data_IF_470361360424
#
_entry.id   IF_470361360424
#
_cell.length_a   1.000
_cell.length_b   1.000
_cell.length_c   1.000
_cell.angle_alpha   90.00
_cell.angle_beta   90.00
_cell.angle_gamma   90.00
#
_symmetry.space_group_name_H-M   'P 1'
#
loop_
_entity.id
_entity.type
_entity.pdbx_description
1 polymer ?
#
# COMPACT_ATOMS: atom_id res chain seq x y z
N UNK A 1 -12.94 -40.63 29.62
CA UNK A 1 -14.03 -41.26 29.54
C UNK A 1 -13.76 -42.55 29.28
N UNK A 2 -13.07 -43.44 29.91
CA UNK A 2 -12.92 -44.78 29.72
C UNK A 2 -14.30 -46.15 30.86
N UNK A 3 -14.06 -44.86 31.82
CA UNK A 3 -15.01 -45.48 32.80
C UNK A 3 -16.46 -45.80 32.84
N UNK A 4 -17.13 -44.54 31.81
CA UNK A 4 -18.74 -44.70 31.61
C UNK A 4 -18.75 -45.71 30.31
N UNK A 5 -18.52 -46.15 29.89
CA UNK A 5 -18.53 -47.20 28.87
C UNK A 5 -18.01 -48.52 29.13
N UNK A 6 -17.25 -48.70 30.42
CA UNK A 6 -16.39 -50.55 30.71
C UNK A 6 -17.83 -50.69 31.12
N UNK A 7 -18.81 -50.19 31.95
CA UNK A 7 -20.07 -50.61 32.28
C UNK A 7 -21.41 -50.85 31.88
N UNK A 8 -21.22 -50.55 30.79
CA UNK A 8 -22.25 -50.68 29.69
C UNK A 8 -21.85 -52.09 28.90
N UNK A 9 -20.68 -52.90 29.49
CA UNK A 9 -20.38 -54.13 28.68
C UNK A 9 -21.47 -55.23 29.05
N UNK A 10 -22.54 -54.79 29.58
CA UNK A 10 -23.41 -55.66 29.82
C UNK A 10 -24.80 -55.87 28.72
N UNK A 11 -24.90 -54.52 28.15
CA UNK A 11 -25.86 -54.03 27.38
C UNK A 11 -25.58 -54.24 25.78
N UNK A 12 -27.17 -54.66 25.04
CA UNK A 12 -26.78 -54.81 24.05
C UNK A 12 -26.35 -53.95 23.09
N UNK A 13 -25.69 -53.93 22.17
CA UNK A 13 -24.50 -53.53 21.87
C UNK A 13 -25.91 -51.79 20.62
N UNK A 14 -27.06 -51.83 20.57
CA UNK A 14 -27.39 -50.68 19.77
C UNK A 14 -27.44 -49.43 21.23
N UNK A 15 -27.01 -49.94 22.51
CA UNK A 15 -27.49 -49.04 23.70
C UNK A 15 -26.72 -47.74 23.15
N UNK A 16 -25.12 -48.12 23.48
CA UNK A 16 -24.31 -47.25 23.52
C UNK A 16 -24.46 -46.49 22.35
N UNK A 17 -25.10 -46.44 21.02
CA UNK A 17 -25.13 -45.66 19.97
C UNK A 17 -26.41 -45.04 20.14
N UNK A 18 -27.21 -45.42 20.65
CA UNK A 18 -28.94 -44.49 20.70
C UNK A 18 -27.93 -43.51 21.93
N UNK A 19 -27.26 -44.08 23.02
CA UNK A 19 -27.16 -42.60 23.77
C UNK A 19 -25.85 -41.72 23.50
N UNK A 20 -24.82 -42.15 22.43
CA UNK A 20 -24.33 -41.42 21.84
C UNK A 20 -24.58 -40.20 20.77
N UNK A 21 -25.70 -40.74 20.08
CA UNK A 21 -26.65 -39.89 19.16
C UNK A 21 -27.37 -38.98 19.76
N UNK A 22 -28.10 -38.97 21.28
CA UNK A 22 -29.09 -38.75 21.69
C UNK A 22 -28.01 -37.28 22.35
N UNK A 23 -26.96 -38.11 23.06
CA UNK A 23 -25.97 -36.63 23.46
C UNK A 23 -25.13 -36.02 22.59
N UNK A 24 -25.26 -36.56 21.29
CA UNK A 24 -24.67 -35.19 20.43
C UNK A 24 -25.46 -34.38 20.04
N UNK A 25 -26.99 -34.71 20.02
CA UNK A 25 -27.58 -33.84 19.21
C UNK A 25 -28.20 -33.21 20.84
N UNK A 26 -28.00 -33.11 22.06
CA UNK A 26 -28.44 -32.73 22.87
C UNK A 26 -27.35 -31.11 23.29
N UNK A 27 -26.04 -31.62 22.77
CA UNK A 27 -24.56 -30.88 22.99
C UNK A 27 -24.98 -30.25 21.76
N UNK A 28 -24.94 -30.52 20.41
CA UNK A 28 -25.05 -29.46 19.52
C UNK A 28 -26.39 -28.34 19.76
N UNK A 29 -27.57 -28.73 20.27
CA UNK A 29 -28.86 -28.08 20.67
C UNK A 29 -27.89 -27.33 21.38
N UNK A 30 -27.42 -27.45 22.45
CA UNK A 30 -26.96 -26.59 23.60
C UNK A 30 -25.87 -25.38 23.06
N UNK A 31 -24.75 -25.79 22.38
CA UNK A 31 -23.71 -25.12 21.37
C UNK A 31 -24.57 -24.29 20.22
N UNK A 32 -26.16 -24.83 19.68
CA UNK A 32 -26.68 -24.06 19.03
C UNK A 32 -26.84 -22.36 20.09
N UNK A 33 -27.67 -22.86 21.38
CA UNK A 33 -28.40 -21.75 22.32
C UNK A 33 -27.33 -21.14 23.11
N UNK A 34 -25.70 -21.44 23.28
CA UNK A 34 -25.28 -20.90 23.60
C UNK A 34 -24.58 -19.74 22.67
N UNK A 35 -24.75 -20.06 21.45
CA UNK A 35 -23.77 -19.07 20.21
C UNK A 35 -24.96 -18.09 20.39
N UNK A 36 -26.20 -18.74 19.91
CA UNK A 36 -27.55 -17.38 19.39
C UNK A 36 -27.46 -16.52 20.56
N UNK A 37 -27.37 -17.03 22.18
CA UNK A 37 -27.08 -16.14 22.73
C UNK A 37 -25.72 -15.18 23.30
N UNK A 38 -24.70 -15.81 22.91
CA UNK A 38 -23.68 -15.17 22.14
C UNK A 38 -23.88 -13.92 21.11
N UNK A 39 -24.75 -14.33 20.31
CA UNK A 39 -25.12 -13.27 19.03
C UNK A 39 -25.71 -12.23 19.33
N UNK A 40 -26.77 -12.93 20.40
CA UNK A 40 -27.73 -11.87 20.98
C UNK A 40 -27.33 -11.24 22.22
N UNK A 41 -26.48 -11.02 23.02
CA UNK A 41 -25.68 -10.31 23.65
C UNK A 41 -24.94 -9.34 23.45
N UNK A 42 -23.87 -9.75 21.87
CA UNK A 42 -23.33 -9.01 21.40
C UNK A 42 -23.95 -7.77 20.27
N UNK A 43 -24.83 -8.83 19.97
CA UNK A 43 -26.30 -7.27 19.26
C UNK A 43 -26.49 -6.06 19.58
N UNK A 44 -26.30 -5.90 21.22
CA UNK A 44 -26.16 -5.13 21.92
C UNK A 44 -25.06 -3.71 21.41
N UNK A 45 -23.96 -3.84 20.84
CA UNK A 45 -22.71 -3.85 20.69
C UNK A 45 -22.64 -3.45 18.77
N UNK A 46 -23.37 -4.33 17.94
CA UNK A 46 -23.69 -4.13 16.39
C UNK A 46 -24.58 -4.62 16.04
N UNK A 47 -25.70 -4.16 16.06
CA UNK A 47 -27.00 -4.63 15.70
C UNK A 47 -27.01 -5.20 14.55
N UNK A 48 -25.86 -4.90 13.42
CA UNK A 48 -26.03 -5.18 11.72
C UNK A 48 -25.71 -6.38 11.61
N UNK A 49 -24.40 -6.53 12.13
CA UNK A 49 -23.57 -7.83 11.85
C UNK A 49 -24.00 -8.86 12.81
N UNK A 50 -24.90 -8.69 13.93
CA UNK A 50 -25.24 -10.08 14.73
C UNK A 50 -26.26 -10.35 14.10
N UNK A 51 -27.46 -9.21 13.65
CA UNK A 51 -28.40 -9.69 13.05
C UNK A 51 -28.58 -10.69 12.03
N UNK A 52 -27.40 -10.54 10.86
CA UNK A 52 -27.18 -11.11 9.22
C UNK A 52 -26.25 -12.20 9.74
N UNK A 53 -25.24 -12.70 11.19
CA UNK A 53 -25.11 -13.89 11.61
C UNK A 53 -26.08 -14.48 12.16
N UNK A 54 -27.09 -13.75 13.25
CA UNK A 54 -28.45 -14.98 13.45
C UNK A 54 -29.33 -15.40 12.41
N UNK A 55 -29.48 -14.41 11.03
CA UNK A 55 -30.15 -14.79 10.34
C UNK A 55 -29.89 -16.10 8.90
N UNK A 56 -28.05 -15.73 9.03
CA UNK A 56 -27.26 -16.75 8.06
C UNK A 56 -26.85 -17.99 8.76
N UNK A 57 -26.62 -18.22 10.36
CA UNK A 57 -26.05 -19.33 10.86
C UNK A 57 -26.88 -19.77 11.89
N UNK A 58 -27.99 -19.37 11.96
CA UNK A 58 -28.72 -19.96 12.97
C UNK A 58 -28.91 -21.56 12.55
N UNK A 59 -29.44 -21.24 11.32
CA UNK A 59 -29.97 -23.13 10.61
C UNK A 59 -28.55 -24.05 10.20
N UNK A 60 -27.63 -23.62 9.69
CA UNK A 60 -26.35 -24.42 9.62
C UNK A 60 -26.20 -25.01 10.58
N UNK A 61 -26.00 -24.46 11.78
CA UNK A 61 -24.85 -24.68 12.69
C UNK A 61 -25.59 -26.00 13.70
N UNK A 62 -26.70 -26.19 13.34
CA UNK A 62 -27.44 -27.32 14.43
C UNK A 62 -26.92 -28.92 13.86
N UNK A 63 -26.55 -28.32 12.42
CA UNK A 63 -26.12 -29.59 11.37
C UNK A 63 -24.79 -30.24 12.02
N UNK A 64 -23.95 -29.22 12.27
CA UNK A 64 -22.17 -29.32 12.31
C UNK A 64 -21.83 -29.74 13.50
N UNK A 65 -22.35 -29.60 14.68
CA UNK A 65 -21.43 -29.94 15.83
C UNK A 65 -22.18 -31.19 16.44
N UNK A 66 -23.49 -31.49 16.07
CA UNK A 66 -24.05 -32.80 16.16
C UNK A 66 -22.93 -33.95 15.48
N UNK A 67 -23.38 -34.04 14.03
CA UNK A 67 -22.05 -34.53 13.11
C UNK A 67 -21.02 -34.84 13.70
N UNK A 68 -20.19 -33.80 14.00
CA UNK A 68 -18.87 -33.55 14.34
C UNK A 68 -18.42 -34.95 16.27
N UNK A 69 -19.28 -34.71 16.55
CA UNK A 69 -19.48 -35.27 17.65
C UNK A 69 -19.76 -36.80 18.06
N UNK A 70 -20.56 -37.22 17.10
CA UNK A 70 -21.07 -38.55 16.81
C UNK A 70 -19.55 -39.16 16.00
N UNK A 71 -19.22 -37.97 14.70
CA UNK A 71 -17.47 -38.62 14.19
C UNK A 71 -16.48 -38.95 15.26
N UNK A 72 -16.48 -38.60 16.19
CA UNK A 72 -15.31 -38.50 17.42
C UNK A 72 -15.72 -39.70 17.80
N UNK A 73 -17.21 -39.41 18.21
CA UNK A 73 -17.65 -40.79 19.07
C UNK A 73 -18.15 -42.09 18.61
N UNK A 74 -18.06 -42.43 17.36
CA UNK A 74 -17.80 -43.80 16.33
C UNK A 74 -16.83 -44.52 17.17
N UNK A 75 -16.08 -43.71 17.07
CA UNK A 75 -14.34 -44.62 17.10
C UNK A 75 -14.42 -45.13 18.50
N UNK A 76 -15.01 -44.82 19.40
CA UNK A 76 -15.37 -45.62 20.98
C UNK A 76 -16.00 -46.45 21.05
N UNK A 77 -16.92 -47.20 20.06
CA UNK A 77 -17.73 -48.69 19.98
C UNK A 77 -17.57 -49.89 19.26
N UNK A 78 -16.98 -50.68 19.64
CA UNK A 78 -16.69 -51.87 19.38
C UNK A 78 -17.87 -52.25 18.06
N UNK A 79 -17.68 -52.35 16.79
CA UNK A 79 -18.67 -52.40 15.51
C UNK A 79 -17.88 -53.40 14.66
N UNK A 80 -18.53 -54.32 13.97
CA UNK A 80 -17.81 -54.93 12.77
C UNK A 80 -17.08 -54.70 11.82
N UNK A 81 -16.25 -54.76 11.42
CA UNK A 81 -14.95 -53.97 10.92
C UNK A 81 -15.61 -53.42 9.18
N UNK A 82 -16.59 -54.35 8.80
CA UNK A 82 -16.96 -54.11 7.29
C UNK A 82 -18.19 -52.42 7.62
N UNK A 83 -19.31 -52.45 8.79
CA UNK A 83 -20.10 -51.88 8.75
C UNK A 83 -19.64 -50.25 9.04
N UNK A 84 -18.29 -50.10 9.89
CA UNK A 84 -17.93 -48.75 10.25
C UNK A 84 -17.35 -48.11 9.34
N UNK A 85 -16.88 -48.58 8.09
CA UNK A 85 -16.04 -47.80 6.84
C UNK A 85 -17.47 -47.17 6.36
N UNK A 86 -18.35 -48.06 6.08
CA UNK A 86 -19.48 -47.35 5.31
C UNK A 86 -20.22 -45.97 5.92
N UNK A 87 -20.41 -46.44 7.45
CA UNK A 87 -21.19 -45.52 8.81
C UNK A 87 -20.37 -43.97 8.59
N UNK A 88 -18.67 -44.37 8.84
CA UNK A 88 -17.88 -43.12 8.84
C UNK A 88 -17.70 -42.25 7.47
N UNK A 89 -17.50 -42.74 6.12
CA UNK A 89 -17.90 -42.43 5.29
C UNK A 89 -19.11 -41.69 5.27
N UNK A 90 -20.04 -41.97 5.71
CA UNK A 90 -21.61 -41.00 5.14
C UNK A 90 -21.57 -40.08 6.41
N UNK A 91 -20.70 -40.09 7.34
CA UNK A 91 -20.77 -38.82 8.55
C UNK A 91 -19.87 -37.60 7.83
N UNK A 92 -18.81 -38.62 7.51
CA UNK A 92 -17.83 -37.62 7.02
C UNK A 92 -18.52 -36.50 6.14
N UNK A 93 -19.17 -37.44 4.68
CA UNK A 93 -19.62 -36.67 3.75
C UNK A 93 -20.92 -35.73 4.19
N UNK A 94 -21.72 -35.69 5.37
CA UNK A 94 -22.32 -35.07 6.05
C UNK A 94 -21.82 -34.02 7.18
N UNK A 95 -20.73 -33.84 7.40
CA UNK A 95 -19.95 -33.48 8.24
C UNK A 95 -19.02 -32.39 7.22
N UNK A 96 -18.79 -32.67 5.70
CA UNK A 96 -18.37 -32.07 4.82
C UNK A 96 -19.32 -31.08 3.93
N UNK A 97 -20.81 -31.36 3.82
CA UNK A 97 -21.52 -30.99 3.46
C UNK A 97 -22.20 -29.49 4.52
N UNK A 98 -22.01 -30.37 5.75
CA UNK A 98 -22.53 -29.20 6.47
C UNK A 98 -21.51 -28.11 6.90
N UNK A 99 -20.17 -28.31 7.10
CA UNK A 99 -19.30 -27.46 6.75
C UNK A 99 -19.40 -26.30 5.84
N UNK A 100 -18.99 -27.11 4.58
CA UNK A 100 -19.33 -26.17 3.22
C UNK A 100 -20.45 -25.43 3.22
N UNK A 101 -21.53 -25.62 3.58
CA UNK A 101 -22.72 -24.72 4.01
C UNK A 101 -22.46 -23.67 5.35
N UNK A 102 -21.55 -23.67 6.09
CA UNK A 102 -21.48 -22.64 6.72
C UNK A 102 -20.11 -21.43 6.30
N UNK A 103 -19.68 -22.26 5.56
CA UNK A 103 -18.98 -21.09 5.07
C UNK A 103 -19.65 -20.14 3.77
N UNK A 104 -20.44 -20.97 3.14
CA UNK A 104 -21.54 -20.21 2.20
C UNK A 104 -22.32 -19.40 2.65
N UNK A 105 -22.91 -19.56 3.62
CA UNK A 105 -23.37 -18.68 4.91
C UNK A 105 -22.75 -17.52 5.78
N UNK A 106 -22.05 -17.67 5.49
CA UNK A 106 -20.77 -16.34 6.09
C UNK A 106 -20.05 -15.62 4.54
N UNK A 107 -20.35 -16.47 3.80
CA UNK A 107 -19.93 -15.92 2.31
C UNK A 107 -21.24 -14.64 2.04
N UNK A 108 -22.66 -14.78 2.66
CA UNK A 108 -24.01 -14.26 2.91
C UNK A 108 -23.66 -12.99 3.40
N UNK A 109 -23.09 -13.70 5.25
CA UNK A 109 -23.04 -12.21 5.92
C UNK A 109 -21.92 -11.43 5.80
N UNK A 110 -20.64 -11.43 4.76
CA UNK A 110 -19.80 -10.67 4.35
C UNK A 110 -20.65 -9.88 2.81
N UNK A 111 -21.39 -10.30 2.58
CA UNK A 111 -22.49 -9.51 1.37
C UNK A 111 -22.85 -8.62 1.99
N UNK A 112 -23.55 -9.00 2.95
CA UNK A 112 -25.00 -8.32 3.53
C UNK A 112 -23.97 -7.34 4.34
N UNK A 113 -22.51 -7.46 4.92
CA UNK A 113 -22.00 -6.29 5.24
C UNK A 113 -21.58 -5.57 4.35
N UNK A 114 -21.26 -5.86 3.78
CA UNK A 114 -20.30 -4.86 2.45
C UNK A 114 -21.64 -3.98 2.05
N UNK A 115 -23.09 -4.81 2.31
CA UNK A 115 -24.30 -3.94 1.53
C UNK A 115 -24.26 -2.68 2.13
N UNK A 116 -24.30 -3.08 3.55
CA UNK A 116 -24.78 -1.79 4.67
C UNK A 116 -23.77 -0.82 4.47
N UNK A 117 -22.55 -0.49 3.84
CA UNK A 117 -21.47 0.02 3.73
C UNK A 117 -21.68 1.31 2.93
N UNK A 118 -22.54 0.32 1.68
CA UNK A 118 -22.99 1.25 0.34
C UNK A 118 -24.27 1.02 -0.04
N UNK A 119 -24.99 1.81 0.58
CA UNK A 119 -26.49 2.21 0.26
C UNK A 119 -26.98 2.61 -1.00
N UNK A 120 -27.68 2.19 -1.61
CA UNK A 120 -28.27 2.64 -3.16
C UNK A 120 -29.23 3.50 -2.94
N UNK A 121 -30.05 3.94 -1.56
CA UNK A 121 -31.63 4.00 -1.29
C UNK A 121 -31.00 5.61 -1.38
N UNK A 122 -29.50 6.24 -1.59
CA UNK A 122 -29.55 7.93 -1.64
C UNK A 122 -29.42 8.05 -3.12
N UNK A 123 -30.09 9.43 -3.47
CA UNK A 123 -30.13 9.54 -4.72
C UNK A 123 -29.07 10.21 -5.28
N UNK A 124 -28.59 9.57 -6.79
CA UNK A 124 -27.49 9.84 -7.45
C UNK A 124 -26.18 8.59 -7.26
N UNK A 125 -26.35 7.46 -6.93
CA UNK A 125 -25.09 6.50 -6.45
C UNK A 125 -25.16 5.23 -7.40
N UNK A 126 -24.43 5.91 -8.74
CA UNK A 126 -23.34 5.23 -9.69
C UNK A 126 -22.83 4.16 -9.21
N UNK A 127 -21.88 4.97 -8.41
CA UNK A 127 -20.52 3.91 -7.56
C UNK A 127 -20.99 2.77 -6.77
N UNK A 128 -22.48 3.17 -5.72
CA UNK A 128 -22.78 2.22 -5.37
C UNK A 128 -23.61 0.86 -5.89
N UNK A 129 -24.29 1.26 -6.98
CA UNK A 129 -24.67 0.54 -7.82
C UNK A 129 -23.01 -0.43 -8.48
N UNK A 130 -22.08 0.08 -9.15
CA UNK A 130 -21.23 -0.22 -9.77
C UNK A 130 -20.57 -1.40 -8.64
N UNK A 131 -20.59 -1.37 -7.36
CA UNK A 131 -19.71 -1.55 -6.26
C UNK A 131 -21.04 -2.82 -5.97
N UNK A 132 -21.81 -2.73 -6.12
CA UNK A 132 -22.85 -4.21 -5.30
C UNK A 132 -22.81 -5.20 -6.55
N UNK A 133 -22.69 -4.60 -7.89
CA UNK A 133 -22.63 -5.63 -8.98
C UNK A 133 -21.44 -6.06 -8.66
N UNK A 134 -20.28 -5.64 -8.27
CA UNK A 134 -18.99 -6.30 -8.04
C UNK A 134 -18.77 -7.47 -6.89
N UNK A 135 -19.90 -7.17 -6.25
CA UNK A 135 -19.62 -7.87 -5.04
C UNK A 135 -20.79 -9.16 -5.26
N UNK A 136 -21.66 -8.90 -5.39
CA UNK A 136 -22.45 -10.00 -6.59
C UNK A 136 -21.48 -11.36 -7.04
N UNK A 137 -20.68 -10.67 -7.71
CA UNK A 137 -19.96 -11.47 -8.78
C UNK A 137 -18.87 -12.24 -8.20
N UNK A 138 -18.17 -11.33 -7.09
CA UNK A 138 -16.86 -11.95 -6.31
C UNK A 138 -17.45 -12.80 -5.59
N UNK A 139 -19.02 -12.98 -4.66
CA UNK A 139 -19.90 -13.96 -4.32
C UNK A 139 -19.92 -15.44 -5.12
N UNK A 140 -20.23 -15.09 -6.10
CA UNK A 140 -20.61 -16.15 -7.43
C UNK A 140 -18.80 -16.87 -7.26
N UNK A 141 -18.31 -16.16 -7.61
CA UNK A 141 -17.16 -16.72 -7.79
C UNK A 141 -16.49 -18.02 -6.57
N UNK A 142 -16.69 -17.04 -5.61
CA UNK A 142 -16.14 -17.58 -4.75
C UNK A 142 -17.41 -18.91 -3.90
N UNK A 143 -17.69 -18.96 -4.16
CA UNK A 143 -19.36 -20.22 -4.02
C UNK A 143 -19.20 -21.01 -4.71
N UNK A 144 -18.65 -20.65 -6.34
CA UNK A 144 -18.10 -21.74 -7.12
C UNK A 144 -17.02 -22.59 -6.48
N UNK A 145 -16.26 -21.59 -5.62
CA UNK A 145 -14.81 -22.66 -5.38
C UNK A 145 -15.34 -23.38 -4.10
N UNK A 146 -15.62 -22.83 -3.46
CA UNK A 146 -16.08 -23.76 -2.19
C UNK A 146 -16.99 -25.06 -2.42
N UNK A 147 -17.59 -24.69 -3.48
CA UNK A 147 -18.82 -25.90 -4.18
C UNK A 147 -17.75 -26.62 -4.76
N UNK A 148 -16.93 -26.60 -5.59
CA UNK A 148 -15.58 -27.61 -6.36
C UNK A 148 -14.95 -28.24 -4.96
N UNK A 149 -14.68 -27.61 -4.06
CA UNK A 149 -13.62 -28.16 -2.99
C UNK A 149 -14.50 -28.96 -2.12
N UNK A 150 -15.54 -28.56 -2.08
CA UNK A 150 -17.06 -29.24 -1.12
C UNK A 150 -16.99 -30.79 -2.19
N UNK A 151 -17.61 -30.47 -3.36
CA UNK A 151 -17.43 -32.13 -3.64
C UNK A 151 -15.78 -32.58 -4.32
N UNK A 152 -14.88 -31.96 -4.12
CA UNK A 152 -13.73 -32.83 -4.32
C UNK A 152 -13.57 -33.57 -2.74
N UNK A 153 -13.43 -33.07 -1.59
CA UNK A 153 -13.49 -33.40 -0.70
C UNK A 153 -14.65 -34.51 -0.12
N UNK A 154 -15.69 -34.70 -1.21
CA UNK A 154 -16.66 -35.78 -0.47
C UNK A 154 -16.22 -36.97 -1.85
N UNK A 155 -15.53 -37.01 -3.10
CA UNK A 155 -15.02 -37.75 -3.86
C UNK A 155 -13.99 -38.30 -3.10
N UNK A 156 -13.27 -37.94 -2.20
CA UNK A 156 -11.77 -37.85 -1.37
C UNK A 156 -12.38 -39.18 -0.60
N UNK A 157 -13.53 -39.38 0.23
CA UNK A 157 -13.99 -40.04 1.15
C UNK A 157 -14.53 -41.12 0.82
N UNK A 158 -14.46 -41.68 -0.74
CA UNK A 158 -14.90 -42.89 -1.43
C UNK A 158 -14.10 -43.48 -1.78
N UNK A 159 -13.17 -44.88 -1.92
CA UNK A 159 -11.94 -45.27 -1.89
C UNK A 159 -11.91 -45.07 -3.69
N UNK A 160 -13.50 -45.93 -3.81
CA UNK A 160 -13.29 -45.92 -5.54
C UNK A 160 -13.25 -44.71 -6.53
N UNK A 161 -14.02 -43.56 -6.20
CA UNK A 161 -13.67 -42.14 -6.48
C UNK A 161 -12.61 -41.00 -6.43
N UNK A 162 -12.28 -41.63 -5.50
CA UNK A 162 -10.74 -40.63 -4.94
C UNK A 162 -9.80 -40.35 -5.73
N UNK A 163 -9.67 -40.99 -6.83
CA UNK A 163 -8.87 -40.79 -8.19
C UNK A 163 -9.49 -38.96 -8.93
N UNK A 164 -10.77 -39.10 -9.00
CA UNK A 164 -11.36 -37.90 -9.31
C UNK A 164 -11.46 -36.92 -8.56
N UNK A 165 -11.32 -37.23 -7.25
CA UNK A 165 -11.11 -35.92 -6.48
C UNK A 165 -9.96 -35.27 -6.15
N UNK A 166 -9.29 -36.28 -6.26
CA UNK A 166 -7.70 -35.43 -6.65
C UNK A 166 -6.99 -34.92 -7.55
N UNK A 167 -7.83 -34.95 -8.39
CA UNK A 167 -7.62 -34.78 -10.55
C UNK A 167 -8.18 -33.79 -10.04
N UNK A 168 -9.04 -33.63 -9.48
CA UNK A 168 -10.36 -31.81 -9.61
C UNK A 168 -9.19 -31.25 -8.78
N UNK A 169 -8.47 -31.69 -7.05
CA UNK A 169 -7.91 -30.67 -6.58
C UNK A 169 -6.32 -30.49 -6.93
N UNK A 170 -5.77 -31.26 -7.54
CA UNK A 170 -4.44 -30.99 -8.33
C UNK A 170 -4.57 -30.02 -9.46
N UNK A 171 -5.94 -30.41 -10.45
CA UNK A 171 -6.60 -28.83 -11.21
C UNK A 171 -6.45 -28.03 -10.99
N UNK A 172 -7.02 -27.59 -9.67
CA UNK A 172 -7.93 -26.08 -8.97
C UNK A 172 -6.53 -25.71 -7.98
N UNK A 173 -5.36 -26.70 -8.02
CA UNK A 173 -4.28 -26.17 -7.02
C UNK A 173 -3.58 -25.44 -8.22
N UNK A 174 -3.08 -26.16 -9.55
CA UNK A 174 -2.64 -25.47 -10.62
C UNK A 174 -2.88 -24.33 -11.18
N UNK A 175 -4.33 -24.22 -11.54
CA UNK A 175 -5.52 -22.75 -11.64
C UNK A 175 -5.13 -22.01 -10.72
N UNK A 176 -4.76 -21.88 -9.21
CA UNK A 176 -5.01 -21.17 -8.95
C UNK A 176 -3.48 -20.55 -8.41
N UNK A 177 -2.24 -21.55 -8.49
CA UNK A 177 -1.22 -20.58 -8.68
C UNK A 177 -0.75 -19.92 -10.04
N UNK A 178 -1.79 -20.31 -11.17
CA UNK A 178 -1.48 -19.66 -12.62
C UNK A 178 -2.51 -18.19 -12.30
N UNK A 179 -3.46 -18.27 -11.64
CA UNK A 179 -4.47 -17.11 -11.14
C UNK A 179 -3.67 -16.51 -10.30
N UNK A 180 -2.80 -16.91 -9.13
CA UNK A 180 -1.78 -15.94 -8.82
C UNK A 180 -0.79 -15.26 -8.97
N UNK A 181 -0.10 -15.80 -9.98
CA UNK A 181 1.05 -16.03 -10.63
C UNK A 181 0.20 -14.05 -11.58
N UNK A 182 -1.13 -14.47 -12.50
CA UNK A 182 -1.75 -13.24 -12.95
C UNK A 182 -1.79 -12.17 -11.76
N UNK A 183 -2.36 -12.36 -11.28
CA UNK A 183 -2.83 -11.43 -9.80
C UNK A 183 -1.68 -10.82 -9.22
N UNK A 184 -0.47 -11.24 -8.94
CA UNK A 184 1.05 -10.62 -7.90
C UNK A 184 0.72 -9.28 -8.37
N UNK A 185 1.20 -8.75 -9.13
CA UNK A 185 0.95 -7.55 -9.44
C UNK A 185 -0.14 -6.68 -9.14
N UNK A 186 -1.19 -6.95 -9.06
CA UNK A 186 -2.14 -6.42 -8.55
C UNK A 186 -1.97 -6.22 -6.47
N UNK A 187 -1.51 -7.34 -6.47
CA UNK A 187 -1.36 -7.53 -5.09
C UNK A 187 -0.40 -6.69 -4.33
N UNK A 188 0.98 -6.57 -5.15
CA UNK A 188 1.66 -5.50 -4.52
C UNK A 188 1.60 -4.52 -4.75
N UNK A 189 0.85 -3.96 -5.88
CA UNK A 189 0.57 -2.34 -6.06
C UNK A 189 -0.36 -2.13 -4.75
N UNK A 190 -1.31 -2.91 -3.94
CA UNK A 190 -2.25 -3.28 -2.55
C UNK A 190 -1.13 -3.04 -1.43
N UNK A 191 -0.57 -4.03 -1.42
CA UNK A 191 0.48 -3.79 -0.53
C UNK A 191 1.16 -2.89 -0.59
N UNK A 192 2.16 -2.10 -1.39
CA UNK A 192 2.21 -0.84 -1.76
C UNK A 192 1.38 0.56 -1.28
N UNK A 193 0.17 0.18 -1.12
CA UNK A 193 -0.43 1.21 -1.14
C UNK A 193 -0.98 1.14 0.68
N UNK A 194 -1.04 0.43 0.79
CA UNK A 194 -1.43 -0.08 2.36
C UNK A 194 0.14 0.51 3.26
N UNK A 195 1.15 0.55 2.86
CA UNK A 195 2.37 0.24 2.72
C UNK A 195 2.63 1.85 3.42
N UNK A 196 2.35 2.39 2.37
CA UNK A 196 2.49 3.61 2.14
C UNK A 196 1.50 4.31 3.25
N UNK A 197 0.36 4.18 3.33
CA UNK A 197 -0.29 4.52 4.28
C UNK A 197 -0.31 4.68 5.52
N UNK A 198 0.79 3.66 5.90
CA UNK A 198 1.03 3.13 7.12
C UNK A 198 1.90 4.20 7.68
N UNK A 199 2.86 3.63 6.28
CA UNK A 199 4.59 4.57 6.91
C UNK A 199 4.61 6.05 6.93
N UNK A 200 3.58 6.75 5.38
CA UNK A 200 3.48 8.15 5.15
C UNK A 200 4.69 8.54 5.13
N UNK A 201 5.46 7.70 3.77
CA UNK A 201 6.63 8.52 3.52
C UNK A 201 6.62 9.81 2.61
N UNK A 202 5.70 10.28 2.02
CA UNK A 202 4.38 11.29 1.27
C UNK A 202 3.41 11.46 2.12
N UNK A 203 3.18 12.73 1.80
CA UNK A 203 1.70 13.89 2.79
C UNK A 203 1.08 14.48 1.22
N UNK A 204 -0.36 14.35 1.47
CA UNK A 204 -0.86 15.79 0.78
C UNK A 204 -0.41 17.15 0.49
N UNK A 205 0.15 17.17 -0.37
CA UNK A 205 0.58 18.78 -0.20
C UNK A 205 2.13 18.92 0.00
N UNK A 206 2.85 17.72 0.43
CA UNK A 206 4.65 18.03 0.17
C UNK A 206 5.29 18.22 -1.17
N UNK A 207 6.20 19.28 -0.96
CA UNK A 207 6.41 19.14 -1.98
C UNK A 207 8.05 17.95 -2.32
N UNK A 208 8.05 17.42 -3.86
CA UNK A 208 8.44 16.62 -3.97
C UNK A 208 9.40 16.70 -5.34
N UNK A 209 10.31 16.49 -5.43
CA UNK A 209 10.91 15.91 -6.71
C UNK A 209 10.83 14.73 -7.26
N UNK A 210 10.43 14.28 -8.23
CA UNK A 210 10.18 13.14 -9.05
C UNK A 210 10.32 13.34 -10.03
N UNK A 211 10.98 12.04 -11.15
CA UNK A 211 11.22 11.88 -12.56
C UNK A 211 12.04 13.88 -13.06
N UNK A 212 12.92 14.21 -12.27
CA UNK A 212 13.06 15.08 -12.36
C UNK A 212 12.38 16.61 -12.06
N UNK A 213 11.04 16.19 -12.02
CA UNK A 213 10.12 16.88 -12.03
C UNK A 213 9.78 17.43 -10.75
N UNK A 214 9.72 19.19 -10.31
CA UNK A 214 9.51 19.57 -8.79
C UNK A 214 8.12 19.37 -9.09
N UNK A 215 7.41 19.19 -7.92
CA UNK A 215 5.88 19.61 -7.80
C UNK A 215 5.05 19.25 -6.28
N UNK A 216 3.94 19.44 -6.48
CA UNK A 216 3.33 18.80 -5.13
C UNK A 216 2.22 17.58 -4.78
N UNK A 217 2.58 16.45 -4.16
CA UNK A 217 1.25 15.32 -3.76
C UNK A 217 -0.23 16.00 -4.11
N UNK A 218 -1.24 15.95 -5.20
CA UNK A 218 -2.57 16.46 -4.66
C UNK A 218 -3.36 15.20 -4.94
N UNK A 219 -2.58 14.12 -4.70
CA UNK A 219 -3.85 13.10 -4.54
C UNK A 219 -3.13 11.98 -3.75
N UNK A 220 -3.38 11.05 -2.78
CA UNK A 220 -2.97 9.59 -2.87
C UNK A 220 -3.94 8.81 -2.08
N UNK A 221 -4.17 7.87 -3.68
CA UNK A 221 -4.90 7.25 -4.12
C UNK A 221 -4.65 5.51 -3.75
N UNK A 222 -5.53 4.77 -3.78
CA UNK A 222 -4.81 3.61 -3.48
C UNK A 222 -3.72 2.44 -4.37
N UNK A 223 -3.89 2.87 -5.68
CA UNK A 223 -2.90 2.10 -6.53
C UNK A 223 -2.07 3.21 -7.65
N UNK A 224 -2.32 4.68 -7.07
CA UNK A 224 -1.87 5.94 -7.92
C UNK A 224 -1.51 7.00 -6.91
N UNK A 225 -0.13 7.86 -7.25
CA UNK A 225 -0.31 9.07 -6.75
C UNK A 225 -0.23 10.30 -7.94
N UNK A 226 -1.04 11.48 -7.31
CA UNK A 226 -1.10 12.36 -8.70
C UNK A 226 -0.43 13.33 -7.71
N UNK A 227 0.81 14.05 -8.35
CA UNK A 227 1.69 15.34 -8.54
C UNK A 227 1.20 16.26 -8.99
N UNK A 228 1.06 17.30 -8.78
CA UNK A 228 1.12 18.38 -9.60
C UNK A 228 2.27 19.18 -9.50
N UNK A 229 2.70 19.15 -11.20
CA UNK A 229 4.08 19.90 -11.21
C UNK A 229 3.43 21.48 -11.38
N UNK A 230 5.03 22.14 -11.48
CA UNK A 230 4.64 23.68 -11.35
C UNK A 230 3.52 24.57 -12.65
N UNK A 231 4.14 23.76 -13.63
CA UNK A 231 2.77 24.46 -15.00
C UNK A 231 1.65 23.62 -15.16
N UNK A 232 1.18 23.49 -13.63
CA UNK A 232 -0.32 22.82 -14.00
C UNK A 232 -0.61 21.35 -14.39
N UNK A 233 0.31 20.67 -14.72
CA UNK A 233 0.06 19.28 -15.60
C UNK A 233 -0.04 18.41 -14.22
N UNK A 234 -0.09 17.11 -14.39
CA UNK A 234 -0.22 16.28 -13.64
C UNK A 234 0.57 15.33 -13.43
N UNK A 235 1.02 15.01 -12.82
CA UNK A 235 2.18 13.50 -12.91
C UNK A 235 1.48 12.32 -12.35
N UNK A 236 0.97 11.03 -13.26
CA UNK A 236 0.22 10.05 -12.48
C UNK A 236 1.38 9.06 -12.25
N UNK A 237 1.42 8.44 -11.18
CA UNK A 237 2.67 7.68 -10.45
C UNK A 237 2.15 6.50 -9.97
N UNK A 238 1.95 5.40 -10.27
CA UNK A 238 1.63 3.93 -9.57
C UNK A 238 2.26 4.54 -8.11
N UNK A 239 1.44 4.25 -7.44
CA UNK A 239 1.72 3.96 -6.01
C UNK A 239 3.17 3.03 -5.45
N UNK A 240 3.38 2.28 -6.05
CA UNK A 240 5.10 1.33 -5.89
C UNK A 240 6.28 2.14 -6.13
N UNK A 241 5.68 3.37 -7.19
CA UNK A 241 7.16 3.78 -7.73
C UNK A 241 7.52 4.78 -6.70
N UNK A 242 6.78 4.99 -5.36
CA UNK A 242 7.30 5.44 -4.36
C UNK A 242 7.89 4.43 -2.93
N UNK A 243 7.70 3.41 -3.48
CA UNK A 243 8.01 2.08 -2.57
C UNK A 243 9.65 1.62 -3.09
N UNK A 244 9.75 1.55 -4.68
CA UNK A 244 10.72 0.87 -5.84
C UNK A 244 11.47 2.13 -5.82
N UNK A 245 11.82 3.23 -6.02
CA UNK A 245 12.24 4.20 -6.83
C UNK A 245 12.85 5.15 -5.35
N UNK A 246 14.22 6.14 -5.34
CA UNK A 246 14.40 6.97 -4.78
C UNK A 246 13.71 8.60 -5.38
N UNK A 247 13.18 9.14 -3.94
CA UNK A 247 12.60 10.51 -4.32
C UNK A 247 13.16 11.57 -3.68
N UNK A 248 12.96 12.77 -4.17
CA UNK A 248 13.36 13.68 -3.09
C UNK A 248 11.80 14.57 -2.13
N UNK A 249 11.92 14.49 -1.11
CA UNK A 249 10.74 15.11 -0.05
C UNK A 249 11.42 16.25 0.60
N UNK A 250 10.83 16.99 -0.07
CA UNK A 250 11.60 18.84 0.65
C UNK A 250 10.98 19.17 1.28
N UNK A 251 9.48 18.83 1.97
CA UNK A 251 8.69 19.07 3.16
C UNK A 251 8.98 17.84 4.49
N UNK A 252 9.37 16.47 4.38
CA UNK A 252 9.34 15.46 4.67
C UNK A 252 9.09 16.16 6.69
N UNK A 253 10.59 17.12 7.16
CA UNK A 253 10.35 17.33 8.41
C UNK A 253 10.40 18.65 8.61
N UNK A 254 10.56 19.70 7.72
CA UNK A 254 10.94 21.24 7.88
C UNK A 254 10.08 21.38 6.14
N UNK A 255 9.53 22.70 6.34
CA UNK A 255 9.56 23.21 4.67
C UNK A 255 10.59 24.29 4.11
N UNK A 256 11.67 24.33 4.74
CA UNK A 256 12.89 25.30 5.18
C UNK A 256 13.38 24.48 4.26
N UNK A 257 14.19 25.35 3.26
CA UNK A 257 15.13 24.93 2.16
C UNK A 257 16.72 26.09 1.68
N UNK A 258 17.54 25.33 1.86
CA UNK A 258 18.70 25.81 1.89
C UNK A 258 18.28 25.81 -0.11
N UNK A 259 18.02 27.77 -0.47
CA UNK A 259 18.66 27.73 -2.21
C UNK A 259 20.08 28.50 -2.36
N UNK A 260 20.12 27.96 -3.30
CA UNK A 260 21.45 27.98 -3.95
C UNK A 260 21.62 29.16 -5.73
N UNK A 261 22.38 30.22 -5.13
CA UNK A 261 22.78 31.36 -6.37
C UNK A 261 24.56 30.96 -6.85
N UNK A 262 24.42 30.97 -8.32
CA UNK A 262 25.90 31.20 -8.97
C UNK A 262 25.89 32.48 -9.54
N UNK A 263 26.76 33.01 -9.33
CA UNK A 263 27.94 34.14 -10.39
C UNK A 263 28.88 33.46 -11.04
N UNK A 264 29.41 34.12 -12.12
CA UNK A 264 30.30 33.84 -12.90
C UNK A 264 31.28 35.05 -13.18
N UNK A 265 32.51 35.41 -12.15
CA UNK A 265 32.39 36.26 -12.54
C UNK A 265 33.83 36.97 -12.58
N UNK A 266 34.65 38.01 -13.20
CA UNK A 266 35.85 37.70 -13.43
C UNK A 266 37.17 37.82 -11.96
N UNK A 267 38.42 37.46 -12.52
CA UNK A 267 39.42 37.22 -10.92
C UNK A 267 39.41 38.81 -10.62
N UNK A 268 39.16 39.62 -11.40
CA UNK A 268 38.84 41.14 -10.43
C UNK A 268 37.99 41.78 -10.12
N UNK A 269 37.25 40.71 -9.45
CA UNK A 269 35.81 41.55 -9.00
C UNK A 269 36.57 41.37 -6.91
N UNK A 270 36.10 42.08 -6.72
CA UNK A 270 36.32 42.67 -5.04
C UNK A 270 35.51 42.02 -4.23
N UNK A 271 35.99 41.12 -3.36
CA UNK A 271 34.97 40.30 -2.56
C UNK A 271 34.28 40.99 -1.43
N UNK A 272 34.73 41.55 -1.02
CA UNK A 272 34.50 42.21 0.48
C UNK A 272 33.17 43.27 0.09
N UNK A 273 33.30 44.34 -0.80
CA UNK A 273 32.21 44.59 -1.31
C UNK A 273 30.99 44.05 -1.84
N UNK A 274 31.12 42.82 -2.12
CA UNK A 274 30.00 41.86 -2.66
C UNK A 274 29.49 41.26 -1.73
N UNK A 275 30.17 40.83 -0.20
CA UNK A 275 29.76 40.21 0.46
C UNK A 275 28.91 41.41 1.56
N UNK A 276 29.48 42.39 1.35
CA UNK A 276 28.70 43.40 2.58
C UNK A 276 27.33 43.84 1.26
N UNK A 277 27.28 43.74 0.02
CA UNK A 277 26.12 44.02 -0.67
C UNK A 277 25.26 42.74 -0.57
N UNK A 278 25.51 41.57 -0.61
CA UNK A 278 24.48 40.52 -0.42
C UNK A 278 24.33 40.67 1.29
N UNK A 279 24.68 40.60 1.88
CA UNK A 279 24.52 40.82 3.33
C UNK A 279 22.82 41.80 3.30
N UNK A 280 23.08 43.25 2.59
CA UNK A 280 22.26 44.35 2.30
C UNK A 280 21.37 43.87 2.15
N UNK A 281 21.23 43.04 0.72
CA UNK A 281 20.27 42.73 -0.12
C UNK A 281 19.56 42.02 0.79
N UNK A 282 20.03 40.81 1.59
CA UNK A 282 19.10 40.15 2.29
C UNK A 282 18.30 40.53 3.32
N UNK A 283 18.75 41.32 4.14
CA UNK A 283 18.48 42.58 5.46
C UNK A 283 17.35 42.95 4.72
N UNK A 284 16.94 43.70 3.73
CA UNK A 284 16.17 44.51 3.02
C UNK A 284 14.33 43.38 2.50
N UNK A 285 14.66 42.12 2.55
CA UNK A 285 13.99 41.58 2.05
C UNK A 285 12.72 40.51 2.75
N UNK A 286 11.91 40.51 2.80
CA UNK A 286 11.11 39.57 3.17
C UNK A 286 11.10 38.13 2.93
N UNK A 287 11.75 37.79 2.35
CA UNK A 287 12.17 36.59 1.42
C UNK A 287 12.83 35.70 2.25
N UNK A 288 13.07 36.24 2.78
CA UNK A 288 14.90 35.57 3.52
C UNK A 288 14.07 35.08 4.94
N UNK A 289 14.46 34.07 5.56
CA UNK A 289 14.10 33.63 6.67
C UNK A 289 14.76 33.77 8.24
N UNK A 290 16.28 34.62 8.03
CA UNK A 290 17.07 35.59 8.98
C UNK A 290 17.75 34.03 9.17
N UNK A 291 17.98 32.67 8.85
CA UNK A 291 18.52 31.64 9.64
C UNK A 291 20.64 31.77 9.06
N UNK A 292 20.18 31.27 7.96
CA UNK A 292 21.58 30.97 6.88
C UNK A 292 21.87 31.78 5.69
N UNK A 293 23.16 32.44 5.90
CA UNK A 293 23.51 33.16 4.41
C UNK A 293 24.92 32.98 4.53
N UNK A 294 25.67 32.81 3.83
CA UNK A 294 26.86 32.85 3.11
C UNK A 294 27.27 33.13 1.56
N UNK A 295 28.19 33.33 1.63
CA UNK A 295 28.64 34.00 -0.16
C UNK A 295 30.23 33.66 0.33
N UNK A 296 30.40 32.55 -0.80
CA UNK A 296 31.94 31.90 -0.84
C UNK A 296 31.90 31.37 -2.58
N UNK A 297 33.73 32.01 -2.65
CA UNK A 297 34.17 31.31 -3.52
C UNK A 297 34.47 29.89 -3.68
N UNK A 298 33.24 29.30 -4.82
CA UNK A 298 33.31 27.68 -4.60
C UNK A 298 33.98 26.70 -5.34
N UNK A 299 34.41 27.59 -6.84
CA UNK A 299 35.13 26.94 -8.25
C UNK A 299 35.82 28.23 -8.46
N UNK A 300 36.89 27.63 -9.72
CA UNK A 300 38.11 28.69 -10.38
C UNK A 300 37.82 27.91 -11.77
N UNK A 301 37.58 28.83 -12.97
CA UNK A 301 37.61 27.93 -14.44
C UNK A 301 39.10 29.24 -14.74
N UNK A 302 39.51 28.84 -16.14
CA UNK A 302 40.54 29.18 -16.98
C UNK A 302 40.34 31.17 -17.18
N UNK A 303 39.19 31.36 -16.90
CA UNK A 303 38.66 32.25 -17.00
C UNK A 303 37.64 33.42 -16.29
N UNK A 304 37.36 32.50 -15.01
CA UNK A 304 36.06 32.98 -14.48
C UNK A 304 36.31 32.30 -12.93
N UNK A 305 35.98 33.03 -11.99
CA UNK A 305 34.95 32.60 -10.30
C UNK A 305 34.42 32.54 -10.02
N UNK A 306 33.96 31.72 -9.47
CA UNK A 306 32.18 30.75 -9.52
C UNK A 306 32.21 31.33 -7.75
N UNK A 307 30.94 32.14 -7.81
CA UNK A 307 31.30 32.50 -6.21
C UNK A 307 29.22 31.77 -6.20
N UNK A 308 29.43 31.17 -5.03
CA UNK A 308 27.66 30.53 -5.05
C UNK A 308 27.62 31.64 -3.36
N UNK A 309 26.57 31.87 -3.58
CA UNK A 309 25.49 32.30 -2.39
C UNK A 309 24.22 31.55 -2.06
N UNK A 310 24.53 31.10 -0.34
CA UNK A 310 23.72 30.00 -0.14
C UNK A 310 22.63 30.75 0.68
N UNK A 311 21.60 31.20 0.99
CA UNK A 311 20.55 31.34 1.63
C UNK A 311 19.24 30.14 1.66
N UNK A 312 18.87 30.02 3.27
CA UNK A 312 17.72 29.50 3.64
C UNK A 312 16.43 30.31 3.32
N UNK A 313 15.25 29.87 2.86
CA UNK A 313 13.64 30.25 2.99
C UNK A 313 13.35 29.42 3.53
N UNK A 314 11.50 29.61 3.96
CA UNK A 314 10.53 28.73 4.91
C UNK A 314 10.07 28.17 3.67
N UNK A 315 10.12 28.18 2.47
CA UNK A 315 8.94 26.82 1.51
C UNK A 315 10.22 27.23 0.58
N UNK A 316 9.80 25.89 -0.43
CA UNK A 316 10.74 26.06 -2.04
C UNK A 316 9.96 27.27 -2.63
N UNK A 317 8.90 27.49 -3.14
CA UNK A 317 8.57 28.62 -3.67
C UNK A 317 9.28 29.96 -2.99
N UNK A 318 9.00 30.57 -2.22
CA UNK A 318 9.74 31.53 -1.85
C UNK A 318 11.55 31.60 -1.76
N UNK A 319 12.24 30.58 -1.91
CA UNK A 319 13.36 29.71 -2.51
C UNK A 319 13.72 29.86 -3.79
N UNK A 320 13.07 30.06 -4.66
CA UNK A 320 12.86 30.16 -6.09
C UNK A 320 12.79 31.80 -6.19
N UNK A 321 11.63 32.51 -5.60
CA UNK A 321 11.72 33.82 -5.69
C UNK A 321 13.08 34.44 -5.02
N UNK A 322 13.47 33.99 -3.89
CA UNK A 322 14.17 35.17 -3.11
C UNK A 322 16.00 34.51 -4.18
N UNK A 323 16.36 33.40 -4.20
CA UNK A 323 17.34 33.30 -5.53
C UNK A 323 17.03 33.52 -6.45
N UNK A 324 16.00 33.96 -7.09
CA UNK A 324 15.73 35.17 -8.27
C UNK A 324 16.20 36.24 -8.05
N UNK A 325 15.66 37.20 -7.05
CA UNK A 325 15.84 38.34 -6.64
C UNK A 325 17.23 38.81 -5.75
N UNK A 326 17.63 37.83 -5.28
CA UNK A 326 19.32 37.99 -5.02
C UNK A 326 19.97 38.06 -6.40
N UNK A 327 20.03 37.13 -7.14
CA UNK A 327 20.35 36.70 -8.79
C UNK A 327 20.76 38.41 -9.22
N UNK A 328 19.50 38.89 -9.12
CA UNK A 328 19.10 40.21 -9.98
C UNK A 328 19.75 41.61 -9.39
N UNK A 329 19.45 40.93 -8.39
CA UNK A 329 20.54 42.72 -7.31
C UNK A 329 21.52 42.64 -7.21
N UNK A 330 22.54 41.34 -7.16
CA UNK A 330 23.69 41.07 -6.99
C UNK A 330 24.29 41.85 -8.81
N UNK A 331 24.36 40.84 -9.98
CA UNK A 331 23.95 41.68 -11.12
C UNK A 331 23.60 42.94 -11.25
N UNK A 332 23.01 43.71 -11.31
CA UNK A 332 22.96 45.08 -10.93
C UNK A 332 23.74 45.46 -10.04
N UNK A 333 24.38 45.49 -8.79
CA UNK A 333 25.24 46.05 -8.01
C UNK A 333 26.85 46.06 -8.60
N UNK A 334 26.84 44.65 -9.53
CA UNK A 334 28.27 44.57 -10.74
C UNK A 334 28.48 45.14 -11.44
N UNK A 335 27.00 45.54 -12.12
CA UNK A 335 26.71 46.45 -13.56
C UNK A 335 26.94 47.34 -13.28
N UNK A 336 27.32 48.38 -12.09
CA UNK A 336 27.00 49.81 -11.56
C UNK A 336 28.30 49.65 -11.00
N UNK A 337 29.04 49.64 -9.96
CA UNK A 337 30.13 49.35 -9.55
C UNK A 337 31.56 48.61 -10.20
N UNK A 338 30.99 47.77 -10.63
CA UNK A 338 32.65 47.00 -10.95
C UNK A 338 32.33 46.72 -12.38
N UNK A 339 31.82 47.10 -13.08
CA UNK A 339 31.38 46.20 -15.06
C UNK A 339 32.73 45.96 -15.03
N UNK A 340 33.93 46.24 -15.17
CA UNK A 340 35.19 45.33 -15.41
C UNK A 340 35.43 43.89 -14.92
N UNK A 341 34.39 43.73 -14.12
CA UNK A 341 34.53 42.45 -12.92
C UNK A 341 33.43 41.63 -13.75
N UNK A 342 32.88 42.00 -14.90
CA UNK A 342 31.74 40.79 -15.44
C UNK A 342 33.09 39.64 -16.63
N UNK A 343 32.60 38.53 -17.09
CA UNK A 343 33.20 37.81 -17.62
C UNK A 343 34.08 38.29 -18.94
N UNK A 344 34.96 38.42 -18.86
CA UNK A 344 35.65 39.08 -20.43
C UNK A 344 36.34 38.23 -21.08
N UNK A 345 36.70 37.95 -22.45
CA UNK A 345 37.68 37.89 -23.26
C UNK A 345 38.88 38.61 -23.49
N UNK A 346 39.67 38.34 -22.50
CA UNK A 346 41.29 39.20 -22.66
C UNK A 346 42.23 38.50 -23.96
N UNK A 347 42.45 39.44 -24.74
CA UNK A 347 43.49 39.32 -25.92
C UNK A 347 43.86 40.28 -25.92
N UNK A 348 45.85 39.77 -25.75
CA UNK A 348 46.33 40.73 -26.12
C UNK A 348 46.87 40.94 -27.99
N UNK A 349 47.16 42.17 -28.44
CA UNK A 349 47.36 42.80 -29.55
C UNK A 349 49.09 42.94 -29.33
N UNK A 350 49.61 42.07 -29.53
CA UNK A 350 51.55 42.68 -29.58
C UNK A 350 51.58 42.93 -31.00
N UNK A 351 51.63 44.12 -30.64
CA UNK A 351 51.87 44.62 -32.29
C UNK A 351 53.21 45.32 -32.24
N UNK A 352 53.53 44.01 -33.45
CA UNK A 352 54.84 43.85 -33.58
C UNK A 352 55.53 44.85 -35.15
N UNK A 353 55.52 46.01 -34.23
CA UNK A 353 56.39 47.13 -34.84
C UNK A 353 57.49 47.87 -34.15
N UNK A 354 58.85 47.13 -34.74
CA UNK A 354 60.39 47.62 -34.24
C UNK A 354 61.53 46.95 -35.23
N UNK A 355 61.49 47.18 -36.69
CA UNK A 355 62.63 47.10 -37.65
C UNK A 355 63.86 48.01 -37.04
N UNK A 356 64.74 47.66 -35.93
CA UNK A 356 65.62 48.45 -35.89
C UNK A 356 66.88 48.09 -37.41
N UNK A 357 66.94 49.34 -37.94
CA UNK A 357 67.98 49.28 -39.25
C UNK A 357 69.30 49.21 -38.67
N UNK A 358 70.01 47.92 -38.78
CA UNK A 358 71.83 48.08 -38.07
C UNK A 358 72.27 49.15 -39.13
N UNK A 359 72.86 49.81 -38.47
CA UNK A 359 74.41 50.61 -38.75
C UNK A 359 75.39 49.76 -39.25
N UNK A 360 75.66 49.20 -40.38
CA UNK A 360 77.07 48.53 -40.69
C UNK A 360 78.39 49.15 -39.87
N UNK A 361 78.81 48.41 -39.00
CA UNK A 361 80.12 49.21 -38.82
C UNK A 361 81.27 48.11 -39.69
N UNK A 362 82.18 48.97 -40.37
CA UNK A 362 83.16 48.81 -41.45
C UNK A 362 84.35 48.05 -40.30
N UNK A 363 84.78 46.95 -41.11
CA UNK A 363 86.50 46.61 -40.80
C UNK A 363 86.54 45.82 -42.01
#
# INVERSE_FOLDING_TARGET
MPLLFGELSGFPSWVPVVLLVSLSFVLGFLARLILLRFIRYWQIRDRKLFKSLEKHLSGSMFFFVPLLMINVGVNYIDFHPESLSLITNIINVFIIMSFCSVLIRLTNVAQDMLYIRYDINISNNLRARKIRTQIIYVKKVVIVILVLFCVSLILLSFPGVRKFGTTILAGAGVAGIIIGFALQKSLVNLFAGIQIAFTQPIKIDDAVVVEKEWGWIEEINLTYVVVRIWDLRRLVLPITYFTENPFQNWTRNNAQILGSVFLYVDYSMPLEPLRKHFEKVLSETKLWDQETSVLQVTDTTEKTMTIRMLMTAQNSPIAFDLRCYVREKMIEFIQQNYPESLPQVRASLTDSGGEKVGKGVAE
#
